data_IF_017482964181
#
_entry.id   IF_017482964181
#
_cell.length_a   1.000
_cell.length_b   1.000
_cell.length_c   1.000
_cell.angle_alpha   90.00
_cell.angle_beta   90.00
_cell.angle_gamma   90.00
#
_symmetry.space_group_name_H-M   'P 1'
#
loop_
_entity.id
_entity.type
_entity.pdbx_description
1 polymer ?
#
# COMPACT_ATOMS: atom_id res chain seq x y z
N UNK A 1 11.81 0.27 11.55
CA UNK A 1 12.13 1.88 11.14
C UNK A 1 11.11 2.93 11.73
N UNK A 2 11.53 3.78 12.56
CA UNK A 2 10.51 4.51 13.04
C UNK A 2 9.78 5.58 11.99
N UNK A 3 10.21 5.93 11.33
CA UNK A 3 9.45 7.01 10.33
C UNK A 3 8.61 6.57 9.25
N UNK A 4 8.31 5.06 8.98
CA UNK A 4 7.85 4.20 7.92
C UNK A 4 6.82 3.92 9.16
N UNK A 5 6.89 3.77 10.16
CA UNK A 5 5.99 3.81 11.42
C UNK A 5 5.02 5.05 11.54
N UNK A 6 5.57 5.78 11.81
CA UNK A 6 4.60 7.06 12.32
C UNK A 6 3.92 7.45 10.84
N UNK A 7 4.29 7.24 9.49
CA UNK A 7 3.73 7.48 8.14
C UNK A 7 2.50 5.90 7.89
N UNK A 8 2.81 5.00 8.34
CA UNK A 8 1.58 4.38 8.13
C UNK A 8 0.34 4.55 9.08
N UNK A 9 1.04 5.06 10.86
CA UNK A 9 -0.28 4.99 11.24
C UNK A 9 -0.93 6.55 11.07
N UNK A 10 -0.48 7.43 10.48
CA UNK A 10 -1.45 8.59 9.78
C UNK A 10 -2.15 7.87 9.14
N UNK A 11 -1.30 7.35 7.92
CA UNK A 11 -1.92 6.99 6.99
C UNK A 11 -3.44 6.28 7.00
N UNK A 12 -3.11 4.93 8.07
CA UNK A 12 -4.22 4.12 8.36
C UNK A 12 -5.27 4.74 9.34
N UNK A 13 -5.57 5.94 10.06
CA UNK A 13 -6.08 6.71 10.51
C UNK A 13 -6.89 7.44 9.39
N UNK A 14 -6.17 7.89 8.31
CA UNK A 14 -6.86 8.88 7.14
C UNK A 14 -7.64 7.87 6.37
N UNK A 15 -7.66 6.83 6.20
CA UNK A 15 -7.80 6.12 4.77
C UNK A 15 -8.50 4.45 5.45
N UNK A 16 -9.10 5.23 6.66
CA UNK A 16 -10.20 3.84 7.27
C UNK A 16 -9.53 2.39 7.77
N UNK A 17 -8.12 2.30 7.68
CA UNK A 17 -7.27 0.60 7.80
C UNK A 17 -7.11 0.04 6.33
N UNK A 18 -6.73 0.84 5.31
CA UNK A 18 -6.59 0.39 3.92
C UNK A 18 -4.45 0.81 3.84
N UNK A 19 -4.08 -0.80 3.84
CA UNK A 19 -2.94 -0.80 3.29
C UNK A 19 -1.67 -0.48 2.26
N UNK A 20 -2.00 0.83 2.71
CA UNK A 20 -1.05 2.30 1.55
C UNK A 20 0.05 2.15 1.09
N UNK A 21 0.81 1.62 2.39
CA UNK A 21 2.48 1.26 2.17
C UNK A 21 2.52 -0.06 2.65
N UNK A 22 3.26 -0.84 1.18
CA UNK A 22 3.49 -2.06 0.80
C UNK A 22 5.17 -2.41 0.87
N UNK A 23 5.81 -2.75 1.86
CA UNK A 23 6.75 -3.13 2.07
C UNK A 23 7.94 -4.61 0.59
N UNK A 24 8.73 -4.79 -0.17
CA UNK A 24 9.05 -5.26 -0.38
C UNK A 24 10.19 -5.22 -0.67
N UNK A 25 10.50 -6.63 0.17
CA UNK A 25 11.89 -7.17 0.31
C UNK A 25 13.32 -6.78 -0.74
N UNK A 26 14.36 -6.23 -0.15
CA UNK A 26 15.50 -5.79 -1.12
C UNK A 26 14.84 -4.81 -2.16
N UNK A 27 14.13 -4.19 -2.06
CA UNK A 27 13.70 -3.01 -3.04
C UNK A 27 13.01 -2.07 -2.19
N UNK A 28 12.50 -1.81 -1.10
CA UNK A 28 12.59 -0.58 -0.08
C UNK A 28 10.89 -0.58 -0.34
N UNK A 29 9.95 0.46 -0.25
CA UNK A 29 8.45 0.97 0.25
C UNK A 29 8.14 1.40 -0.83
N UNK A 30 7.03 0.78 -1.37
CA UNK A 30 5.91 1.01 -2.07
C UNK A 30 4.62 2.47 -1.96
N UNK A 31 4.21 3.54 -1.83
CA UNK A 31 3.10 3.86 -1.60
C UNK A 31 1.73 3.45 -3.22
N UNK A 32 0.79 2.89 -2.07
CA UNK A 32 -0.51 2.66 -3.27
C UNK A 32 -1.31 3.41 -2.94
N UNK A 33 -2.13 4.33 -4.14
CA UNK A 33 -2.96 5.25 -4.14
C UNK A 33 -4.37 4.08 -3.76
N UNK A 34 -5.26 4.81 -2.59
CA UNK A 34 -6.46 4.19 -1.88
C UNK A 34 -7.55 3.73 -3.33
N UNK A 35 -7.43 4.88 -4.07
CA UNK A 35 -8.77 4.89 -5.13
C UNK A 35 -8.27 3.70 -6.12
N UNK A 36 -6.60 3.57 -6.63
CA UNK A 36 -6.49 2.38 -6.97
C UNK A 36 -6.64 0.67 -6.56
N UNK A 37 -6.97 0.81 -4.92
CA UNK A 37 -7.19 -0.18 -4.48
C UNK A 37 -8.05 -0.65 -4.50
N UNK A 38 -9.23 0.07 -4.57
CA UNK A 38 -10.62 0.27 -5.00
C UNK A 38 -11.29 -0.33 -6.20
N UNK A 39 -10.61 0.02 -6.72
CA UNK A 39 -10.62 0.00 -8.72
C UNK A 39 -10.14 -1.39 -9.37
N UNK A 40 -9.10 -1.27 -8.94
CA UNK A 40 -7.88 -2.54 -9.50
C UNK A 40 -8.29 -4.11 -8.92
N UNK A 41 -8.92 -4.66 -8.78
CA UNK A 41 -9.05 -5.76 -8.47
C UNK A 41 -8.83 -6.31 -9.82
N UNK A 42 -8.58 -6.12 -11.08
CA UNK A 42 -8.62 -6.66 -12.55
C UNK A 42 -7.88 -6.65 -13.59
N UNK A 43 -6.38 -6.55 -13.35
CA UNK A 43 -5.28 -6.36 -14.02
C UNK A 43 -4.07 -7.62 -13.02
N UNK A 44 -4.14 -8.28 -12.74
CA UNK A 44 -3.34 -9.77 -12.89
C UNK A 44 -3.56 -11.19 -12.46
N UNK A 45 -4.35 -11.39 -13.80
CA UNK A 45 -4.59 -12.74 -13.77
C UNK A 45 -4.58 -12.59 -15.43
N UNK A 46 -3.06 -12.78 -15.78
CA UNK A 46 -2.61 -13.46 -17.41
C UNK A 46 -1.37 -12.82 -16.89
N UNK A 47 -0.36 -14.38 -16.64
CA UNK A 47 0.53 -15.19 -17.67
C UNK A 47 0.70 -16.42 -17.43
N UNK A 48 0.38 -16.73 -18.32
CA UNK A 48 0.86 -18.40 -18.00
C UNK A 48 2.10 -19.18 -18.56
#
# INVERSE_FOLDING_TARGET
DVFICKIRRKLKALTGGDPLIATVWGRGYVLRDPTSLRGAKTRRQAAG
#
